data_IF_617117652268
#
_entry.id   IF_617117652268
#
_cell.length_a   1.000
_cell.length_b   1.000
_cell.length_c   1.000
_cell.angle_alpha   90.00
_cell.angle_beta   90.00
_cell.angle_gamma   90.00
#
_symmetry.space_group_name_H-M   'P 1'
#
loop_
_entity.id
_entity.type
_entity.pdbx_description
1 polymer ?
#
# COMPACT_ATOMS: atom_id res chain seq x y z
N UNK A 1 34.69 21.65 71.01
CA UNK A 1 35.93 21.13 71.12
C UNK A 1 35.36 19.21 70.71
N UNK A 2 36.01 19.10 69.64
CA UNK A 2 37.05 19.17 68.45
C UNK A 2 37.09 18.82 66.72
N UNK A 3 36.94 19.27 66.64
CA UNK A 3 37.95 18.90 64.91
C UNK A 3 37.45 17.13 64.17
N UNK A 4 37.24 17.91 62.61
CA UNK A 4 37.93 16.88 61.73
C UNK A 4 38.71 15.87 61.56
N UNK A 5 39.00 15.22 61.06
CA UNK A 5 39.46 15.04 58.88
C UNK A 5 38.96 14.55 58.31
N UNK A 6 39.28 14.43 56.78
CA UNK A 6 38.68 13.78 55.69
C UNK A 6 39.10 13.12 55.00
N UNK A 7 38.73 11.90 54.34
CA UNK A 7 39.35 11.68 53.12
C UNK A 7 37.65 10.73 52.86
N UNK A 8 37.27 10.39 51.44
CA UNK A 8 37.88 11.13 50.42
C UNK A 8 36.77 10.40 49.20
N UNK A 9 36.32 11.46 48.63
CA UNK A 9 35.60 11.20 47.01
C UNK A 9 35.13 10.32 46.50
N UNK A 10 34.75 10.02 45.47
CA UNK A 10 34.51 9.63 44.39
C UNK A 10 32.69 8.98 43.95
N UNK A 11 32.07 9.14 43.40
CA UNK A 11 30.62 9.04 42.24
C UNK A 11 30.72 7.67 41.82
N UNK A 12 29.34 7.72 41.26
CA UNK A 12 28.85 6.97 39.90
C UNK A 12 29.39 5.72 39.33
N UNK A 13 27.93 4.72 39.51
CA UNK A 13 28.44 3.78 38.82
C UNK A 13 28.41 4.06 37.04
N UNK A 14 28.48 3.35 35.92
CA UNK A 14 27.48 2.90 35.67
C UNK A 14 28.74 1.33 34.82
N UNK A 15 27.89 0.29 34.17
CA UNK A 15 28.19 -0.44 33.13
C UNK A 15 27.99 -1.36 32.85
N UNK A 16 26.60 -1.60 32.29
CA UNK A 16 26.22 -3.08 31.98
C UNK A 16 26.82 -3.24 30.29
N UNK A 17 27.07 -3.90 29.47
CA UNK A 17 28.64 -4.47 28.86
C UNK A 17 27.18 -4.42 27.59
N UNK A 18 27.69 -3.72 26.61
CA UNK A 18 27.64 -4.09 24.94
C UNK A 18 28.29 -4.96 24.15
N UNK A 19 27.41 -5.77 24.25
CA UNK A 19 28.20 -6.67 23.11
C UNK A 19 28.56 -6.67 21.54
N UNK A 20 29.43 -5.97 21.44
CA UNK A 20 30.11 -5.64 19.90
C UNK A 20 30.03 -7.40 19.28
N UNK A 21 29.73 -7.13 17.82
CA UNK A 21 30.27 -8.55 17.01
C UNK A 21 31.60 -8.27 16.66
N UNK A 22 31.73 -9.05 16.85
CA UNK A 22 33.89 -9.65 16.07
C UNK A 22 33.31 -9.81 14.64
N UNK A 23 34.94 -8.73 14.33
CA UNK A 23 35.18 -9.00 12.95
C UNK A 23 36.42 -9.86 12.94
N UNK A 24 35.84 -10.81 12.33
CA UNK A 24 37.67 -11.69 11.75
C UNK A 24 38.38 -11.21 10.84
N UNK A 25 39.60 -10.71 11.27
CA UNK A 25 40.59 -10.46 10.59
C UNK A 25 40.83 -11.39 9.78
N UNK A 26 40.69 -11.56 8.18
CA UNK A 26 41.30 -12.22 7.31
C UNK A 26 42.42 -11.79 6.48
N UNK A 27 43.71 -12.59 6.99
CA UNK A 27 44.54 -12.13 6.32
C UNK A 27 44.76 -12.54 4.84
N UNK A 28 44.03 -11.50 4.15
CA UNK A 28 44.57 -12.02 2.62
C UNK A 28 45.47 -10.95 1.37
N UNK A 29 46.92 -12.03 1.68
CA UNK A 29 47.57 -11.28 0.90
C UNK A 29 47.31 -11.27 -0.88
N UNK A 30 47.24 -10.05 -0.88
CA UNK A 30 47.23 -9.02 -2.47
C UNK A 30 47.84 -9.37 -3.44
N UNK A 31 47.60 -10.41 -4.50
CA UNK A 31 48.20 -10.26 -5.31
C UNK A 31 47.56 -9.29 -6.20
N UNK A 32 48.23 -8.29 -6.76
CA UNK A 32 47.17 -7.13 -7.77
C UNK A 32 46.64 -8.09 -8.62
N UNK A 33 45.50 -7.82 -9.61
CA UNK A 33 44.97 -7.59 -10.93
C UNK A 33 45.51 -7.16 -12.07
N UNK A 34 46.07 -7.83 -12.89
CA UNK A 34 46.16 -7.18 -13.90
C UNK A 34 45.44 -6.77 -15.05
N UNK A 35 45.10 -5.38 -14.49
CA UNK A 35 44.19 -4.68 -15.60
C UNK A 35 43.88 -4.76 -17.19
N UNK A 36 43.53 -6.37 -17.56
CA UNK A 36 43.38 -6.20 -18.90
C UNK A 36 42.49 -4.83 -19.56
N UNK A 37 43.21 -3.54 -19.77
CA UNK A 37 41.93 -2.87 -20.50
C UNK A 37 40.86 -3.74 -21.64
N UNK A 38 39.59 -3.48 -21.29
CA UNK A 38 38.55 -3.61 -21.84
C UNK A 38 38.79 -2.21 -23.59
N UNK A 39 39.39 -3.23 -24.52
CA UNK A 39 39.38 -2.39 -25.82
C UNK A 39 38.36 -2.19 -26.08
N UNK A 40 37.01 -2.03 -25.17
CA UNK A 40 35.68 -1.28 -25.84
C UNK A 40 35.80 0.53 -26.65
N UNK A 41 36.41 -0.06 -28.01
CA UNK A 41 35.71 1.26 -29.12
C UNK A 41 34.68 1.64 -28.94
N UNK A 42 33.90 2.94 -28.30
CA UNK A 42 32.71 2.89 -28.11
C UNK A 42 31.80 3.03 -29.79
N UNK A 43 31.55 1.70 -29.67
CA UNK A 43 30.37 1.58 -31.37
C UNK A 43 29.84 2.69 -31.05
N UNK A 44 29.94 3.76 -32.09
CA UNK A 44 28.49 5.07 -32.80
C UNK A 44 27.64 4.05 -32.28
N UNK A 45 26.78 4.59 -30.80
CA UNK A 45 24.83 4.51 -31.10
C UNK A 45 24.93 5.12 -32.55
N UNK A 46 24.65 4.44 -33.23
CA UNK A 46 24.22 5.72 -34.48
C UNK A 46 22.28 5.67 -34.19
N UNK A 47 22.65 6.78 -33.50
CA UNK A 47 20.98 7.70 -33.35
C UNK A 47 20.05 7.64 -34.23
N UNK A 48 19.44 6.58 -34.21
CA UNK A 48 18.49 5.97 -35.74
C UNK A 48 17.68 7.03 -35.30
N UNK A 49 17.32 8.78 -35.83
CA UNK A 49 16.51 9.52 -35.71
C UNK A 49 15.73 9.06 -36.46
N UNK A 50 14.34 8.55 -36.22
CA UNK A 50 13.21 8.43 -36.87
C UNK A 50 13.14 9.16 -37.70
N UNK A 51 12.59 8.87 -38.97
CA UNK A 51 12.87 9.69 -40.12
C UNK A 51 11.94 10.35 -39.66
N UNK A 52 11.43 12.27 -40.14
CA UNK A 52 10.93 12.52 -39.72
C UNK A 52 8.99 12.22 -40.38
N UNK A 53 8.13 12.07 -39.88
CA UNK A 53 7.10 11.36 -40.99
C UNK A 53 6.76 12.79 -41.55
N UNK A 54 6.43 12.34 -42.89
CA UNK A 54 6.24 12.80 -44.11
C UNK A 54 4.89 13.98 -43.80
N UNK A 55 4.61 15.29 -44.07
CA UNK A 55 3.71 16.15 -43.90
C UNK A 55 2.38 15.65 -44.48
N UNK A 56 1.98 14.32 -45.26
CA UNK A 56 0.91 14.22 -45.26
C UNK A 56 0.80 12.42 -44.23
N UNK A 57 1.57 12.02 -43.81
CA UNK A 57 1.45 11.33 -42.83
C UNK A 57 1.12 11.85 -41.49
N UNK A 58 1.79 13.20 -41.07
CA UNK A 58 1.32 13.60 -39.78
C UNK A 58 -0.17 14.69 -40.14
N UNK A 59 -0.63 15.09 -41.08
CA UNK A 59 -2.18 15.40 -41.82
C UNK A 59 -3.07 14.00 -41.55
N UNK A 60 -2.76 12.74 -41.30
CA UNK A 60 -3.44 11.79 -41.45
C UNK A 60 -3.73 11.47 -40.63
N UNK A 61 -2.85 11.33 -39.43
CA UNK A 61 -2.81 11.19 -38.04
C UNK A 61 -3.85 12.75 -37.34
N UNK A 62 -3.60 13.14 -37.48
CA UNK A 62 -4.44 14.50 -37.67
C UNK A 62 -5.96 14.56 -37.24
N UNK A 63 -6.44 13.86 -39.11
CA UNK A 63 -8.03 13.23 -39.07
C UNK A 63 -8.14 12.27 -38.50
N UNK A 64 -7.73 10.89 -38.11
CA UNK A 64 -7.78 9.85 -36.95
C UNK A 64 -7.68 10.35 -35.54
N UNK A 65 -7.00 11.13 -35.09
CA UNK A 65 -7.02 12.20 -34.02
C UNK A 65 -8.51 13.03 -33.80
N UNK A 66 -9.04 13.25 -34.66
CA UNK A 66 -10.21 14.08 -34.86
C UNK A 66 -11.54 13.48 -34.74
N UNK A 67 -11.50 12.44 -35.67
CA UNK A 67 -12.58 11.41 -35.47
C UNK A 67 -12.68 10.62 -34.17
N UNK A 68 -11.40 10.33 -33.94
CA UNK A 68 -11.40 9.93 -32.61
C UNK A 68 -12.09 10.87 -30.75
N UNK A 69 -12.15 11.96 -31.66
CA UNK A 69 -12.06 12.79 -30.53
C UNK A 69 -13.56 13.25 -30.63
N UNK A 70 -14.25 13.19 -31.58
CA UNK A 70 -15.61 13.17 -32.31
C UNK A 70 -16.29 11.92 -31.58
N UNK A 71 -16.16 10.99 -32.18
CA UNK A 71 -16.52 9.64 -31.71
C UNK A 71 -16.66 9.61 -29.71
N UNK A 72 -16.05 10.13 -29.44
CA UNK A 72 -15.83 10.13 -27.65
C UNK A 72 -17.10 11.19 -27.23
N UNK A 73 -17.22 12.20 -27.83
CA UNK A 73 -18.49 13.39 -27.71
C UNK A 73 -19.55 12.37 -28.09
N UNK A 74 -19.58 11.67 -28.87
CA UNK A 74 -21.13 11.44 -29.20
C UNK A 74 -21.35 10.23 -28.34
N UNK A 75 -20.45 9.60 -26.91
CA UNK A 75 -20.43 9.29 -26.23
C UNK A 75 -21.33 9.54 -24.64
N UNK A 76 -22.83 10.23 -25.18
CA UNK A 76 -23.33 10.50 -23.51
C UNK A 76 -23.64 9.23 -22.63
N UNK A 77 -23.24 8.96 -21.88
CA UNK A 77 -23.80 8.69 -20.07
C UNK A 77 -22.82 7.24 -20.12
N UNK A 78 -21.50 6.80 -20.77
CA UNK A 78 -20.95 5.77 -20.10
C UNK A 78 -20.00 5.88 -18.73
N UNK A 79 -19.97 7.24 -18.50
CA UNK A 79 -19.42 7.49 -17.28
C UNK A 79 -20.87 8.12 -16.34
N UNK A 80 -21.20 7.71 -15.14
CA UNK A 80 -22.40 8.16 -14.66
C UNK A 80 -21.84 9.21 -13.82
N UNK A 81 -23.05 10.22 -14.01
CA UNK A 81 -22.66 11.77 -13.54
C UNK A 81 -22.98 11.18 -12.03
N UNK A 82 -22.02 11.41 -10.97
CA UNK A 82 -22.41 11.55 -9.59
C UNK A 82 -22.98 13.03 -9.78
N UNK A 83 -24.10 13.21 -9.74
CA UNK A 83 -24.56 14.49 -9.25
C UNK A 83 -24.15 15.41 -7.87
N UNK A 84 -23.94 15.86 -7.53
CA UNK A 84 -24.20 16.27 -5.88
C UNK A 84 -25.20 16.42 -5.45
N UNK A 85 -26.00 15.34 -4.67
CA UNK A 85 -26.85 14.67 -3.73
C UNK A 85 -27.62 16.20 -3.20
N UNK A 86 -28.36 17.52 -3.78
CA UNK A 86 -29.36 18.16 -2.40
C UNK A 86 -30.01 17.13 -1.49
N UNK A 87 -29.65 17.79 -0.35
CA UNK A 87 -30.60 17.15 1.04
C UNK A 87 -32.04 16.75 0.73
N UNK A 88 -32.58 15.77 -0.10
CA UNK A 88 -33.90 15.40 0.51
C UNK A 88 -33.67 14.26 0.86
N UNK A 89 -34.87 14.30 2.35
CA UNK A 89 -34.78 12.93 3.30
C UNK A 89 -35.26 11.73 2.38
N UNK A 90 -34.70 11.14 1.27
CA UNK A 90 -35.37 10.15 0.94
C UNK A 90 -35.46 8.86 1.58
N UNK A 91 -36.18 7.88 1.53
CA UNK A 91 -36.15 6.64 1.88
C UNK A 91 -34.88 5.54 1.64
N UNK A 92 -34.48 5.38 2.60
CA UNK A 92 -33.06 4.71 2.49
C UNK A 92 -33.00 3.48 1.07
N UNK A 93 -32.36 4.14 0.11
CA UNK A 93 -31.79 3.40 -1.16
C UNK A 93 -31.17 1.61 -0.10
N UNK A 94 -31.93 0.93 -0.66
CA UNK A 94 -31.39 -0.12 -0.44
C UNK A 94 -30.07 -0.19 -1.08
N UNK A 95 -29.35 -0.44 -0.32
CA UNK A 95 -27.56 -0.49 -0.36
C UNK A 95 -27.48 -1.36 -1.62
N UNK A 96 -26.96 -0.70 -2.52
CA UNK A 96 -26.15 -2.05 -3.65
C UNK A 96 -26.02 -3.28 -3.29
N UNK A 97 -26.33 -4.40 -3.92
CA UNK A 97 -25.68 -5.79 -3.55
C UNK A 97 -24.19 -6.05 -3.54
N UNK A 98 -24.08 -6.19 -2.65
CA UNK A 98 -22.33 -6.60 -2.40
C UNK A 98 -21.43 -7.64 -3.42
N UNK A 99 -21.15 -6.93 -4.60
CA UNK A 99 -19.93 -7.82 -5.77
C UNK A 99 -18.82 -8.12 -5.02
N UNK A 100 -17.95 -9.21 -5.63
CA UNK A 100 -16.87 -9.59 -5.30
C UNK A 100 -15.96 -8.77 -6.37
N UNK A 101 -14.62 -8.09 -5.29
CA UNK A 101 -14.06 -7.49 -6.06
C UNK A 101 -12.79 -8.68 -7.28
N UNK A 102 -12.89 -9.75 -6.70
CA UNK A 102 -12.20 -10.15 -8.13
C UNK A 102 -13.17 -10.95 -8.96
N UNK A 103 -13.94 -11.58 -8.89
CA UNK A 103 -14.33 -12.76 -9.62
C UNK A 103 -16.02 -11.87 -10.13
N UNK A 104 -16.49 -11.04 -9.30
CA UNK A 104 -17.92 -10.01 -9.69
C UNK A 104 -19.06 -11.22 -8.87
N UNK A 105 -18.45 -11.91 -8.60
CA UNK A 105 -20.05 -12.59 -8.07
C UNK A 105 -20.34 -11.98 -7.02
N UNK A 106 -21.75 -12.51 -6.01
CA UNK A 106 -22.65 -12.09 -4.74
C UNK A 106 -22.41 -12.17 -3.60
N UNK A 107 -20.58 -12.27 -3.33
CA UNK A 107 -20.22 -12.52 -1.75
C UNK A 107 -19.06 -11.45 -1.91
N UNK A 108 -18.83 -12.05 0.03
CA UNK A 108 -17.41 -10.57 0.26
C UNK A 108 -16.33 -11.53 -0.48
N UNK A 109 -15.18 -10.18 -0.85
CA UNK A 109 -14.14 -10.85 -1.61
C UNK A 109 -13.52 -11.90 -0.13
N UNK A 110 -13.68 -11.91 1.04
CA UNK A 110 -12.89 -12.70 1.58
C UNK A 110 -13.37 -13.95 1.32
N UNK A 111 -14.30 -14.49 0.96
CA UNK A 111 -15.19 -15.80 0.66
C UNK A 111 -15.35 -16.06 -0.53
N UNK A 112 -14.13 -15.15 -1.30
CA UNK A 112 -14.33 -15.93 -2.77
C UNK A 112 -13.73 -17.38 -2.94
N UNK A 113 -14.82 -18.32 -4.02
CA UNK A 113 -14.33 -19.80 -3.91
C UNK A 113 -13.69 -19.73 -5.13
N UNK A 114 -13.21 -19.23 -6.16
CA UNK A 114 -12.77 -18.95 -6.89
C UNK A 114 -10.91 -18.34 -6.83
N UNK A 115 -10.42 -17.68 -6.22
CA UNK A 115 -9.87 -17.10 -5.34
C UNK A 115 -9.21 -17.26 -4.09
N UNK A 116 -9.32 -18.78 -3.65
CA UNK A 116 -8.94 -19.47 -2.17
C UNK A 116 -7.89 -18.34 -1.97
N UNK A 117 -6.75 -18.40 -2.05
CA UNK A 117 -5.36 -18.04 -1.32
C UNK A 117 -5.29 -16.87 -1.70
N UNK A 118 -4.29 -16.42 -0.84
CA UNK A 118 -4.32 -14.73 -0.83
C UNK A 118 -3.21 -14.26 -1.77
N UNK A 119 -2.51 -14.95 -2.62
CA UNK A 119 -1.15 -14.91 -3.30
C UNK A 119 -1.91 -14.71 -4.50
N UNK A 120 -2.85 -15.79 -4.76
CA UNK A 120 -3.82 -15.65 -6.30
C UNK A 120 -4.68 -14.18 -6.32
N UNK A 121 -5.23 -14.06 -4.94
CA UNK A 121 -5.78 -12.58 -4.55
C UNK A 121 -5.05 -11.05 -5.17
N UNK A 122 -3.65 -11.54 -4.76
CA UNK A 122 -2.71 -10.56 -5.00
C UNK A 122 -2.13 -10.54 -6.72
N UNK A 123 -2.26 -11.66 -7.06
CA UNK A 123 -2.04 -11.58 -8.52
C UNK A 123 -3.19 -11.03 -9.44
N UNK A 124 -4.20 -10.90 -9.03
CA UNK A 124 -5.68 -10.44 -9.63
C UNK A 124 -5.52 -8.87 -9.55
N UNK A 125 -5.28 -8.42 -8.09
CA UNK A 125 -5.28 -7.02 -7.98
C UNK A 125 -4.42 -6.47 -8.69
N UNK A 126 -2.92 -7.11 -9.16
CA UNK A 126 -2.09 -6.61 -10.20
C UNK A 126 -2.02 -6.48 -11.43
N UNK A 127 -2.91 -7.62 -12.05
CA UNK A 127 -3.53 -7.75 -13.18
C UNK A 127 -4.44 -6.84 -13.66
N UNK A 128 -5.58 -6.33 -12.90
CA UNK A 128 -6.88 -5.78 -13.04
C UNK A 128 -6.16 -4.38 -11.92
N UNK A 129 -5.09 -4.23 -12.00
CA UNK A 129 -4.97 -2.66 -11.69
C UNK A 129 -5.96 -2.23 -10.59
N UNK A 130 -5.97 -3.00 -9.75
CA UNK A 130 -7.25 -2.63 -8.40
C UNK A 130 -6.50 -1.98 -7.26
N UNK A 131 -6.83 -1.11 -6.34
CA UNK A 131 -6.02 -0.45 -5.60
C UNK A 131 -5.97 -1.65 -4.49
N UNK A 132 -4.97 -2.03 -3.42
CA UNK A 132 -4.92 -2.95 -2.31
C UNK A 132 -5.31 -2.47 -1.25
N UNK A 133 -5.55 -1.42 -0.86
CA UNK A 133 -6.46 -0.89 0.18
C UNK A 133 -8.30 -0.67 0.05
N UNK A 134 -8.67 -0.53 -1.16
CA UNK A 134 -10.31 -0.83 -1.68
C UNK A 134 -10.76 -1.53 -2.66
N UNK A 135 -9.60 -2.13 -3.17
CA UNK A 135 -10.44 -2.98 -3.98
C UNK A 135 -10.98 -2.50 -5.40
N UNK A 136 -10.86 -1.10 -5.64
CA UNK A 136 -10.93 -0.23 -6.40
C UNK A 136 -10.14 -0.10 -7.57
N UNK A 137 -10.22 0.02 -8.99
CA UNK A 137 -9.47 0.94 -10.08
C UNK A 137 -9.33 2.22 -9.82
N UNK A 138 -8.77 3.18 -11.11
CA UNK A 138 -8.66 4.25 -11.57
C UNK A 138 -8.46 5.30 -10.40
N UNK A 139 -7.48 5.16 -9.72
CA UNK A 139 -6.68 5.69 -8.76
C UNK A 139 -5.54 5.23 -8.43
N UNK A 140 -4.17 5.79 -7.71
CA UNK A 140 -2.84 5.75 -7.29
C UNK A 140 -3.14 5.30 -5.87
N UNK A 141 -2.17 4.07 -5.43
CA UNK A 141 -2.44 3.40 -4.11
C UNK A 141 -2.42 4.56 -2.73
N UNK A 142 -0.96 4.93 -3.44
CA UNK A 142 -0.66 6.23 -2.12
C UNK A 142 -1.92 7.60 -2.25
N UNK A 143 -2.99 7.52 -3.22
CA UNK A 143 -3.79 8.91 -3.20
C UNK A 143 -5.23 7.99 -2.98
N UNK A 144 -5.07 7.00 -2.45
CA UNK A 144 -6.42 6.11 -1.62
C UNK A 144 -7.07 6.81 -0.42
N UNK A 145 -8.36 7.37 -0.41
CA UNK A 145 -9.06 7.93 0.87
C UNK A 145 -9.00 6.29 1.98
N UNK A 146 -8.78 5.03 1.36
CA UNK A 146 -8.45 3.90 2.48
C UNK A 146 -7.23 3.75 2.41
N UNK A 147 -6.21 4.23 2.36
CA UNK A 147 -4.79 4.15 1.95
C UNK A 147 -4.32 3.46 3.39
N UNK A 148 -4.97 4.26 4.80
CA UNK A 148 -4.72 4.05 5.96
C UNK A 148 -5.84 2.97 6.34
N UNK A 149 -6.34 2.08 6.04
CA UNK A 149 -7.07 0.85 6.01
C UNK A 149 -5.96 -0.32 6.91
N UNK A 150 -6.30 -0.20 8.09
CA UNK A 150 -5.66 -1.54 8.55
C UNK A 150 -6.10 -2.86 8.61
N UNK A 151 -5.36 -3.86 8.69
CA UNK A 151 -6.18 -5.03 8.56
C UNK A 151 -6.38 -6.04 9.11
N UNK A 152 -7.70 -6.61 9.71
CA UNK A 152 -8.47 -7.27 10.43
C UNK A 152 -8.15 -8.22 11.47
N UNK A 153 -6.21 -9.21 10.75
CA UNK A 153 -5.77 -9.95 10.75
C UNK A 153 -4.59 -9.81 11.61
N UNK A 154 -3.51 -8.94 10.27
CA UNK A 154 -2.39 -8.38 11.11
C UNK A 154 -1.81 -7.00 11.42
N UNK A 155 -2.71 -6.68 11.32
CA UNK A 155 -2.50 -4.76 11.59
C UNK A 155 -1.52 -4.35 10.34
N UNK A 156 -1.28 -4.77 9.69
CA UNK A 156 -0.27 -4.35 8.67
C UNK A 156 -1.88 -3.31 7.34
N UNK A 157 -1.61 -2.23 6.58
CA UNK A 157 -2.00 -1.66 5.83
C UNK A 157 -2.07 -2.63 4.45
N UNK A 158 -3.97 -3.07 4.27
CA UNK A 158 -4.01 -3.71 2.95
C UNK A 158 -5.87 -4.19 3.28
N UNK A 159 -6.46 -4.21 2.21
CA UNK A 159 -7.34 -4.81 2.28
C UNK A 159 -7.61 -6.36 3.02
N UNK A 160 -8.34 -6.38 4.45
CA UNK A 160 -8.22 -7.91 4.71
C UNK A 160 -8.49 -9.40 3.83
N UNK A 161 -8.88 -9.18 2.92
CA UNK A 161 -9.41 -10.09 1.74
C UNK A 161 -7.63 -10.71 1.35
N UNK A 162 -6.98 -9.90 1.31
CA UNK A 162 -5.73 -9.69 0.44
C UNK A 162 -4.63 -10.31 2.02
N UNK A 163 -4.97 -10.49 3.23
CA UNK A 163 -4.07 -10.84 4.33
C UNK A 163 -3.84 -12.78 4.03
N UNK A 164 -2.92 -12.61 3.92
CA UNK A 164 -1.71 -14.28 4.31
C UNK A 164 -2.57 -14.67 5.53
N UNK A 165 -2.66 -13.66 6.43
CA UNK A 165 -3.26 -14.98 7.68
C UNK A 165 -4.78 -15.84 7.30
N UNK A 166 -4.63 -16.71 7.62
CA UNK A 166 -5.77 -17.16 8.01
C UNK A 166 -7.07 -16.66 8.96
N UNK A 167 -8.68 -16.62 8.66
CA UNK A 167 -9.38 -15.58 9.44
C UNK A 167 -9.70 -16.28 10.94
N UNK A 168 -8.82 -17.14 11.17
CA UNK A 168 -8.90 -17.82 12.54
C UNK A 168 -7.59 -17.21 13.30
N UNK A 169 -7.01 -16.30 12.92
CA UNK A 169 -5.78 -15.84 13.84
C UNK A 169 -6.70 -14.36 14.27
N UNK A 170 -7.96 -13.82 14.20
CA UNK A 170 -8.32 -12.52 14.84
C UNK A 170 -7.78 -11.82 15.53
N UNK A 171 -6.87 -11.02 15.74
CA UNK A 171 -6.44 -10.25 16.83
C UNK A 171 -7.86 -9.18 16.75
N UNK A 172 -8.75 -9.88 17.94
CA UNK A 172 -9.78 -8.78 18.43
C UNK A 172 -9.22 -7.48 18.49
N UNK A 173 -9.34 -6.59 17.58
CA UNK A 173 -8.82 -5.21 18.10
C UNK A 173 -9.98 -4.55 19.34
N UNK A 174 -9.69 -4.15 20.14
CA UNK A 174 -10.05 -3.60 21.60
C UNK A 174 -10.19 -2.07 20.64
N UNK A 175 -11.98 -1.61 20.88
CA UNK A 175 -11.82 -0.03 20.35
C UNK A 175 -11.24 0.81 21.36
N UNK A 176 -10.37 1.02 21.42
CA UNK A 176 -9.56 2.02 22.16
C UNK A 176 -10.36 3.19 22.03
N UNK A 177 -11.17 3.44 22.93
CA UNK A 177 -12.28 4.38 23.49
C UNK A 177 -13.42 3.94 23.63
N UNK A 178 -13.78 3.05 25.02
CA UNK A 178 -14.84 3.32 25.82
C UNK A 178 -14.32 4.10 27.50
N UNK A 179 -14.58 5.44 27.40
CA UNK A 179 -14.41 5.82 28.63
C UNK A 179 -15.56 5.60 29.63
N UNK A 180 -15.22 4.72 31.09
CA UNK A 180 -15.68 4.52 32.08
C UNK A 180 -17.14 5.13 32.13
N UNK A 181 -18.34 4.07 31.67
CA UNK A 181 -19.57 4.03 32.61
C UNK A 181 -19.49 3.53 33.73
N UNK A 182 -19.68 4.04 34.93
CA UNK A 182 -19.54 3.81 36.25
C UNK A 182 -20.70 3.19 36.90
N UNK A 183 -20.55 1.66 36.98
CA UNK A 183 -21.45 0.73 37.61
C UNK A 183 -22.30 1.79 39.10
N UNK A 184 -23.47 1.66 38.42
CA UNK A 184 -24.53 1.92 39.52
C UNK A 184 -24.42 0.75 40.47
N UNK A 185 -24.36 0.16 41.45
CA UNK A 185 -24.34 -0.88 42.27
C UNK A 185 -25.96 -0.80 42.60
N UNK A 186 -26.59 -2.17 42.46
CA UNK A 186 -28.04 -2.90 42.65
C UNK A 186 -28.60 -2.86 43.87
N UNK A 187 -28.20 -2.32 44.67
CA UNK A 187 -28.52 -2.83 46.46
C UNK A 187 -29.50 -1.38 46.75
N UNK A 188 -30.24 -0.65 45.80
CA UNK A 188 -31.07 0.16 46.68
C UNK A 188 -32.79 0.17 45.96
N UNK A 189 -32.98 -0.72 45.41
CA UNK A 189 -34.23 -0.85 45.35
C UNK A 189 -35.17 -1.41 46.71
N UNK A 190 -34.95 -1.24 47.31
CA UNK A 190 -36.41 -1.82 48.67
C UNK A 190 -37.25 -0.72 49.26
#
# INVERSE_FOLDING_TARGET
MSELPNAGKKTAGPTGKANTPRVMEVSGKMMAPTRHAPNTTPAAIDTFLPAPMTTTEKAEIIVLLKEINESIKALPGLLGNRTASTAHKAPAAKRAPVCCIFCSGTHKAIDCDQYKSPQSRWAVIGEKSLCRFCGTGGHDPQRCHKRDRICLYCDRKHLSALCDLEPHARKVHKPANISAAEEIPVDQIL
#
